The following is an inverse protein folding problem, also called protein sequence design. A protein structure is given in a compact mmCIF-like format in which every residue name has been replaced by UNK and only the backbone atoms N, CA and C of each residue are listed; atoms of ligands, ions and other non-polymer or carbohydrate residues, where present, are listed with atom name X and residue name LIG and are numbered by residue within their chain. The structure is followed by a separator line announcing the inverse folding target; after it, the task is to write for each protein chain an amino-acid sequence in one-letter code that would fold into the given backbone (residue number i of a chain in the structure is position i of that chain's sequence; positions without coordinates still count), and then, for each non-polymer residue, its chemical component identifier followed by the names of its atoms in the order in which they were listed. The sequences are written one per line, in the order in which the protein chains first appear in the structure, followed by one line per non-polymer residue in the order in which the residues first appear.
data_IF_612549982833
#
_entry.id   IF_612549982833
#
_cell.length_a   1.000
_cell.length_b   1.000
_cell.length_c   1.000
_cell.angle_alpha   90.00
_cell.angle_beta   90.00
_cell.angle_gamma   90.00
#
_symmetry.space_group_name_H-M   'P 1'
#
loop_
_entity.id
_entity.type
_entity.pdbx_description
1 polymer ?
#
# COMPACT_ATOMS: atom_id res chain seq x y z
N UNK A 1 -5.61 3.20 -1.88
CA UNK A 1 -5.27 2.54 -2.83
C UNK A 1 -6.84 1.43 -2.64
N UNK A 2 -7.18 0.78 -4.10
CA UNK A 2 -8.30 0.33 -4.10
C UNK A 2 -7.80 -1.27 -5.11
N UNK A 3 -8.69 -2.46 -4.08
CA UNK A 3 -8.55 -3.76 -5.00
C UNK A 3 -9.94 -3.82 -5.31
N UNK A 4 -10.23 -4.31 -6.56
CA UNK A 4 -11.88 -4.54 -7.18
C UNK A 4 -12.08 -6.12 -7.73
N UNK A 5 -12.93 -6.54 -7.37
CA UNK A 5 -13.37 -7.64 -8.18
C UNK A 5 -14.83 -7.71 -8.60
N UNK A 6 -15.85 -8.13 -9.29
CA UNK A 6 -16.73 -8.24 -9.78
C UNK A 6 -17.89 -8.18 -8.54
N UNK A 7 -17.72 -9.12 -7.23
CA UNK A 7 -18.02 -9.36 -6.15
C UNK A 7 -17.65 -8.81 -4.95
N UNK A 8 -16.65 -7.86 -5.06
CA UNK A 8 -15.81 -7.42 -4.00
C UNK A 8 -14.99 -6.15 -3.94
N UNK A 9 -14.93 -5.07 -3.17
CA UNK A 9 -14.14 -4.24 -2.87
C UNK A 9 -13.66 -3.99 -1.76
N UNK A 10 -11.96 -3.78 -2.03
CA UNK A 10 -11.29 -3.44 -0.53
C UNK A 10 -11.19 -2.29 -1.03
N UNK A 11 -10.82 -1.70 -0.30
CA UNK A 11 -10.37 -0.36 0.51
C UNK A 11 -8.82 -0.56 1.19
N UNK A 12 -7.50 0.16 0.68
CA UNK A 12 -6.71 0.35 1.23
C UNK A 12 -6.08 1.73 2.09
N UNK A 13 -6.19 1.83 3.40
CA UNK A 13 -6.14 3.07 4.05
C UNK A 13 -4.68 2.99 4.56
N UNK A 14 -3.85 1.82 4.15
CA UNK A 14 -2.14 2.32 4.29
C UNK A 14 -1.58 3.13 2.83
N UNK A 15 -0.82 4.27 3.64
CA UNK A 15 -0.07 4.45 2.39
C UNK A 15 0.04 5.64 3.21
N UNK A 16 1.13 6.84 2.49
CA UNK A 16 0.91 7.96 2.53
C UNK A 16 1.36 8.95 1.57
N UNK A 17 1.30 10.34 1.38
CA UNK A 17 1.22 11.53 0.45
C UNK A 17 2.49 11.19 -0.59
N UNK A 18 3.90 11.09 -0.02
CA UNK A 18 4.80 10.57 -0.60
C UNK A 18 5.18 9.63 -1.59
N UNK A 19 4.05 8.55 -1.47
CA UNK A 19 3.70 7.76 -2.72
C UNK A 19 2.98 8.46 -3.89
N UNK A 20 2.33 9.87 -4.15
CA UNK A 20 2.05 10.46 -5.13
C UNK A 20 3.32 11.05 -6.25
N UNK A 21 4.22 9.78 -6.36
CA UNK A 21 5.10 10.16 -7.03
C UNK A 21 4.99 9.34 -8.25
N UNK A 22 5.95 9.96 -9.09
CA UNK A 22 6.00 8.92 -10.65
C UNK A 22 6.80 7.52 -10.23
N UNK A 23 6.08 6.68 -10.95
CA UNK A 23 6.94 4.82 -10.47
C UNK A 23 6.01 4.50 -9.59
N UNK A 24 5.53 4.75 -8.35
CA UNK A 24 4.59 4.07 -7.76
C UNK A 24 3.82 3.13 -8.14
N UNK A 25 2.86 3.26 -9.72
CA UNK A 25 2.20 2.69 -9.83
C UNK A 25 3.14 0.99 -10.13
N UNK A 26 4.05 1.04 -10.94
CA UNK A 26 5.10 0.00 -11.87
C UNK A 26 5.73 -0.27 -10.49
N UNK A 27 5.61 0.21 -9.18
CA UNK A 27 6.33 -0.59 -8.11
C UNK A 27 5.38 -1.62 -7.29
N UNK A 28 3.86 -1.37 -7.50
CA UNK A 28 3.04 -1.79 -7.05
C UNK A 28 2.71 -3.29 -8.03
N UNK A 29 2.63 -2.60 -9.44
CA UNK A 29 2.09 -3.68 -10.50
C UNK A 29 3.21 -5.13 -10.26
N UNK A 30 4.47 -4.87 -10.18
CA UNK A 30 5.75 -5.66 -9.84
C UNK A 30 5.17 -6.70 -8.57
N UNK A 31 4.64 -5.50 -7.63
CA UNK A 31 4.48 -6.77 -6.16
C UNK A 31 3.44 -7.55 -6.47
N UNK A 32 2.36 -7.16 -7.47
CA UNK A 32 1.27 -7.85 -7.57
C UNK A 32 1.49 -8.76 -8.35
N UNK A 33 2.63 -8.65 -9.21
CA UNK A 33 3.17 -9.41 -10.72
C UNK A 33 3.48 -10.39 -10.12
N UNK A 34 4.71 -10.31 -9.07
CA UNK A 34 4.96 -10.96 -7.90
C UNK A 34 4.73 -12.14 -7.28
N UNK A 35 3.34 -11.55 -6.27
CA UNK A 35 2.01 -12.61 -5.57
C UNK A 35 1.60 -13.03 -6.60
N UNK A 36 1.29 -13.01 -7.75
CA UNK A 36 0.38 -13.85 -8.91
C UNK A 36 1.66 -14.84 -9.46
N UNK A 37 2.57 -14.80 -9.39
CA UNK A 37 3.81 -15.67 -9.91
C UNK A 37 3.57 -16.71 -8.98
N UNK A 38 3.54 -16.24 -7.55
CA UNK A 38 3.37 -16.98 -6.15
C UNK A 38 1.61 -17.80 -6.19
N UNK A 39 0.87 -17.62 -7.25
CA UNK A 39 -0.23 -18.45 -7.35
C UNK A 39 -1.61 -17.69 -6.05
N UNK A 40 -1.47 -16.78 -6.11
CA UNK A 40 -2.43 -16.32 -5.02
C UNK A 40 -3.55 -15.66 -6.06
N UNK A 41 -4.30 -15.88 -6.10
CA UNK A 41 -6.11 -15.28 -6.74
C UNK A 41 -5.57 -13.57 -7.41
N UNK A 42 -6.36 -13.30 -7.95
CA UNK A 42 -5.92 -11.83 -8.77
C UNK A 42 -6.58 -10.86 -7.45
N UNK A 43 -7.27 -11.51 -6.92
CA UNK A 43 -8.09 -10.52 -5.78
C UNK A 43 -7.02 -10.39 -4.69
N UNK A 44 -6.59 -11.90 -4.43
CA UNK A 44 -6.05 -11.98 -3.69
C UNK A 44 -4.54 -11.07 -3.01
N UNK A 45 -3.52 -10.97 -4.79
CA UNK A 45 -2.81 -10.51 -4.72
C UNK A 45 -3.07 -9.42 -4.62
N UNK A 46 -4.25 -8.48 -5.94
CA UNK A 46 -4.64 -7.47 -5.43
C UNK A 46 -4.50 -6.51 -4.04
N UNK A 47 -4.79 -7.32 -3.30
CA UNK A 47 -5.26 -6.79 -1.65
C UNK A 47 -3.84 -6.70 -0.87
N UNK A 48 -3.53 -8.17 -0.88
CA UNK A 48 -2.12 -8.46 -0.25
C UNK A 48 -1.17 -7.02 -0.87
N UNK A 49 -0.95 -6.84 -2.39
CA UNK A 49 0.20 -5.74 -2.54
C UNK A 49 -0.41 -4.40 -2.18
N UNK A 50 -1.67 -3.96 -2.62
CA UNK A 50 -1.66 -2.61 -1.92
C UNK A 50 -1.29 -2.74 -0.88
N UNK A 51 -1.61 -3.65 0.41
CA UNK A 51 -1.40 -3.53 1.93
C UNK A 51 0.11 -3.57 1.65
N UNK A 52 1.17 -4.35 1.64
CA UNK A 52 2.57 -4.31 1.70
C UNK A 52 2.84 -2.58 0.92
N UNK A 53 2.57 -2.61 -0.16
CA UNK A 53 2.83 -1.27 -0.56
C UNK A 53 2.89 0.04 0.08
N UNK A 54 1.57 0.41 0.65
CA UNK A 54 0.97 0.99 1.54
C UNK A 54 2.23 1.21 2.66
N UNK A 55 1.97 -0.02 3.82
CA UNK A 55 3.13 -0.72 4.99
C UNK A 55 4.20 -0.18 4.52
N UNK A 56 4.56 -0.42 3.42
CA UNK A 56 6.04 -0.13 2.70
C UNK A 56 6.61 1.55 3.25
N UNK A 57 5.55 1.93 2.34
CA UNK A 57 5.48 3.73 2.20
C UNK A 57 6.17 4.42 3.81
N UNK A 58 4.59 3.77 4.58
CA UNK A 58 4.29 4.61 5.58
C UNK A 58 5.77 4.02 7.10
N UNK A 59 6.52 3.02 6.86
CA UNK A 59 7.77 2.81 7.26
C UNK A 59 8.48 3.39 6.76
N UNK A 60 8.64 3.83 5.24
CA UNK A 60 9.56 4.48 4.69
C UNK A 60 9.57 6.11 5.63
N UNK A 61 8.54 6.93 5.68
CA UNK A 61 7.64 7.90 6.48
C UNK A 61 8.11 8.08 7.29
N UNK A 62 7.99 6.77 8.47
CA UNK A 62 8.43 7.20 9.70
C UNK A 62 9.73 7.10 10.20
N UNK A 63 10.69 6.67 9.06
CA UNK A 63 12.03 6.30 9.16
C UNK A 63 12.67 8.13 8.66
N UNK A 64 12.20 8.98 7.42
CA UNK A 64 12.59 9.79 7.31
C UNK A 64 11.98 11.16 7.09
N UNK A 65 10.28 10.96 7.24
CA UNK A 65 9.97 12.24 7.89
C UNK A 65 9.99 12.58 8.76
N UNK A 66 10.22 11.97 10.04
CA UNK A 66 10.64 12.21 11.39
C UNK A 66 11.59 12.95 11.12
N UNK A 67 12.93 13.19 10.26
CA UNK A 67 14.43 14.34 10.45
C UNK A 67 13.99 14.90 10.17
N UNK A 68 12.48 15.36 9.02
CA UNK A 68 12.61 16.81 8.41
C UNK A 68 11.57 17.72 9.36
N UNK A 69 9.78 17.08 9.80
CA UNK A 69 8.86 17.58 9.99
C UNK A 69 7.94 16.85 11.88
N UNK A 70 8.85 17.08 13.07
CA UNK A 70 8.81 16.65 14.00
C UNK A 70 7.30 16.84 14.32
N UNK A 71 6.39 17.53 14.06
CA UNK A 71 4.89 17.89 14.26
C UNK A 71 4.02 17.84 14.49
N UNK A 72 3.49 16.83 13.46
CA UNK A 72 2.35 16.22 13.75
C UNK A 72 2.08 14.40 13.83
N UNK A 73 2.01 13.94 14.84
CA UNK A 73 1.85 12.50 15.27
C UNK A 73 0.60 11.52 15.03
N UNK A 74 -0.50 12.54 14.97
CA UNK A 74 -2.21 11.31 14.80
C UNK A 74 -2.05 10.76 13.27
N UNK A 75 -1.88 9.78 12.91
CA UNK A 75 -2.87 9.00 12.01
C UNK A 75 -2.14 7.46 11.28
N UNK A 76 -1.43 7.22 12.20
CA UNK A 76 -0.77 5.45 11.56
C UNK A 76 -1.79 4.48 12.29
N UNK A 77 -2.76 4.29 11.94
CA UNK A 77 -3.57 2.79 12.35
C UNK A 77 -4.02 2.13 11.10
N UNK A 78 -2.60 1.47 10.21
CA UNK A 78 -2.61 1.13 8.79
C UNK A 78 -3.73 -0.10 9.32
N UNK A 79 -5.00 0.02 9.23
CA UNK A 79 -5.97 -1.22 9.45
C UNK A 79 -6.39 -1.41 7.33
N UNK A 80 -5.93 -2.46 7.47
CA UNK A 80 -6.28 -3.09 5.95
C UNK A 80 -7.04 -4.01 6.10
N UNK A 81 -8.63 -3.42 5.81
CA UNK A 81 -9.58 -4.64 5.40
C UNK A 81 -10.18 -4.53 3.56
N UNK A 82 -9.36 -5.62 3.57
CA UNK A 82 -10.53 -6.45 2.13
C UNK A 82 -11.19 -7.11 2.62
#
# INVERSE_FOLDING_TARGET
MVAAHPDALGIIDAGNAGMASGGMGDVLSGIIGALLGQKLSPYDAACAGCVAHGAAADVLAARFWNARDAGNRSLFHATAYC
#
